data_IF_929052594109
#
_entry.id   IF_929052594109
#
_cell.length_a   1.000
_cell.length_b   1.000
_cell.length_c   1.000
_cell.angle_alpha   90.00
_cell.angle_beta   90.00
_cell.angle_gamma   90.00
#
_symmetry.space_group_name_H-M   'P 1'
#
loop_
_entity.id
_entity.type
_entity.pdbx_description
1 polymer ?
#
# COMPACT_ATOMS: atom_id res chain seq x y z
N UNK A 1 -31.55 -3.94 48.42
CA UNK A 1 -31.54 -2.73 47.56
C UNK A 1 -31.04 -3.24 46.27
N UNK A 2 -30.67 -3.69 45.23
CA UNK A 2 -29.85 -4.05 44.12
C UNK A 2 -29.69 -2.48 43.68
N UNK A 3 -28.44 -2.29 43.85
CA UNK A 3 -27.78 -1.17 43.12
C UNK A 3 -27.55 -1.50 41.68
N UNK A 4 -28.17 0.05 40.48
CA UNK A 4 -27.89 -0.25 39.23
C UNK A 4 -26.71 -0.21 39.08
N UNK A 5 -25.80 -1.00 37.87
CA UNK A 5 -24.06 -1.18 37.35
C UNK A 5 -24.45 0.44 36.13
N UNK A 6 -23.28 0.69 36.86
CA UNK A 6 -22.77 2.43 36.17
C UNK A 6 -21.77 2.00 35.24
N UNK A 7 -22.50 2.17 34.14
CA UNK A 7 -21.71 2.20 32.83
C UNK A 7 -20.76 3.23 32.79
N UNK A 8 -19.30 3.02 32.16
CA UNK A 8 -18.16 4.03 31.58
C UNK A 8 -19.02 4.60 30.51
N UNK A 9 -18.47 6.37 30.39
CA UNK A 9 -18.74 6.92 29.12
C UNK A 9 -17.97 6.54 27.90
N UNK A 10 -18.40 6.39 26.82
CA UNK A 10 -17.86 5.90 25.48
C UNK A 10 -16.99 7.22 25.34
N UNK A 11 -15.56 6.07 24.97
CA UNK A 11 -14.34 7.01 24.35
C UNK A 11 -14.56 7.86 23.62
N UNK A 12 -14.48 9.26 23.27
CA UNK A 12 -14.88 10.01 22.53
C UNK A 12 -14.49 9.92 21.34
N UNK A 13 -14.80 10.66 20.44
CA UNK A 13 -13.80 10.20 18.71
C UNK A 13 -12.90 10.44 18.62
N UNK A 14 -12.05 10.03 18.35
CA UNK A 14 -10.09 10.30 17.44
C UNK A 14 -10.49 10.50 16.42
N UNK A 15 -9.42 12.37 16.22
CA UNK A 15 -10.06 12.91 15.44
C UNK A 15 -9.09 12.54 14.05
N UNK A 16 -9.50 12.12 13.19
CA UNK A 16 -8.70 11.40 12.01
C UNK A 16 -7.77 12.40 11.83
N UNK A 17 -6.27 11.55 11.63
CA UNK A 17 -5.22 12.36 10.92
C UNK A 17 -5.09 12.52 9.99
N UNK A 18 -5.30 13.80 9.38
CA UNK A 18 -5.35 13.87 8.25
C UNK A 18 -4.06 13.96 7.47
N UNK A 19 -3.11 13.11 7.16
CA UNK A 19 -2.13 12.55 6.79
C UNK A 19 -1.95 13.04 5.20
N UNK A 20 -1.72 14.18 4.38
CA UNK A 20 -1.10 13.75 3.22
C UNK A 20 0.22 12.89 3.48
N UNK A 21 -0.01 11.77 2.84
CA UNK A 21 1.04 10.84 2.54
C UNK A 21 1.75 11.37 1.30
N UNK A 22 2.91 12.20 1.83
CA UNK A 22 3.18 12.62 0.95
C UNK A 22 4.74 12.11 0.22
N UNK A 23 3.98 10.79 -0.28
CA UNK A 23 5.14 9.57 -0.69
C UNK A 23 5.74 9.87 -1.83
N UNK A 24 6.30 11.47 -2.22
CA UNK A 24 6.97 11.99 -3.19
C UNK A 24 8.46 10.70 -3.38
N UNK A 25 8.42 9.36 -3.71
CA UNK A 25 9.28 9.02 -4.32
C UNK A 25 9.22 8.40 -5.55
N UNK A 26 10.57 8.50 -6.62
CA UNK A 26 11.16 9.02 -7.31
C UNK A 26 10.86 7.57 -7.80
N UNK A 27 9.75 7.01 -8.99
CA UNK A 27 9.28 5.88 -9.45
C UNK A 27 8.02 6.11 -10.37
N UNK A 28 8.88 5.54 -11.43
CA UNK A 28 7.91 6.02 -12.56
C UNK A 28 6.96 5.26 -12.50
N UNK A 29 5.40 5.29 -11.88
CA UNK A 29 4.49 5.03 -12.49
C UNK A 29 3.69 6.14 -13.31
N UNK A 30 4.39 6.38 -14.12
CA UNK A 30 3.41 7.11 -15.57
C UNK A 30 1.74 7.18 -15.33
N UNK A 31 1.44 8.34 -14.68
CA UNK A 31 0.39 8.73 -14.04
C UNK A 31 -0.38 8.36 -15.09
N UNK A 32 -1.50 7.29 -14.89
CA UNK A 32 -2.53 7.13 -15.36
C UNK A 32 -3.35 7.67 -14.35
N UNK A 33 -4.04 8.79 -15.22
CA UNK A 33 -5.18 10.05 -14.10
C UNK A 33 -6.05 9.05 -13.57
N UNK A 34 -6.44 7.86 -14.10
CA UNK A 34 -7.58 6.45 -13.61
C UNK A 34 -6.99 5.79 -12.18
N UNK A 35 -5.70 6.03 -12.00
CA UNK A 35 -5.40 4.95 -10.79
C UNK A 35 -5.98 5.44 -9.47
N UNK A 36 -6.84 4.31 -9.00
CA UNK A 36 -7.87 4.52 -7.64
C UNK A 36 -7.27 4.13 -6.58
N UNK A 37 -6.38 3.18 -6.79
CA UNK A 37 -5.36 2.88 -5.15
C UNK A 37 -4.10 2.35 -5.87
N UNK A 38 -3.41 2.43 -4.97
CA UNK A 38 -1.81 2.16 -5.00
C UNK A 38 -1.66 0.83 -4.41
N UNK A 39 -0.95 -0.39 -4.61
CA UNK A 39 -0.37 -1.37 -3.54
C UNK A 39 0.64 -1.98 -4.07
N UNK A 40 2.10 -2.16 -2.98
CA UNK A 40 2.97 -2.99 -3.01
C UNK A 40 2.84 -4.22 -3.35
N UNK A 41 3.80 -4.64 -4.06
CA UNK A 41 3.78 -6.35 -4.56
C UNK A 41 4.98 -6.66 -4.32
N UNK A 42 5.54 -8.08 -4.33
CA UNK A 42 6.76 -8.77 -3.85
C UNK A 42 6.65 -9.90 -5.09
N UNK A 43 7.37 -10.22 -5.94
CA UNK A 43 7.58 -10.92 -7.32
C UNK A 43 9.00 -11.71 -7.21
N UNK A 44 8.78 -12.55 -7.57
CA UNK A 44 10.25 -13.34 -8.62
C UNK A 44 10.31 -12.97 -10.04
N UNK A 45 11.73 -12.19 -10.56
CA UNK A 45 11.76 -12.41 -11.70
C UNK A 45 13.48 -13.23 -12.00
N UNK A 46 13.43 -13.32 -13.64
CA UNK A 46 14.09 -14.52 -14.22
C UNK A 46 15.10 -13.03 -14.36
N UNK A 47 16.46 -13.07 -14.31
CA UNK A 47 17.56 -12.28 -15.07
C UNK A 47 19.04 -12.91 -15.17
N UNK A 48 18.96 -13.77 -16.60
CA UNK A 48 20.04 -14.19 -16.90
C UNK A 48 19.98 -15.64 -16.55
N UNK A 49 19.18 -15.70 -16.44
CA UNK A 49 18.95 -17.50 -15.95
C UNK A 49 18.57 -17.43 -14.55
N UNK A 50 19.04 -16.46 -13.60
CA UNK A 50 18.96 -16.27 -12.15
C UNK A 50 17.68 -16.11 -11.71
N UNK A 51 16.67 -16.67 -10.94
CA UNK A 51 15.87 -15.64 -10.53
C UNK A 51 16.26 -14.75 -9.17
N UNK A 52 15.19 -14.01 -9.25
CA UNK A 52 15.73 -12.93 -8.09
C UNK A 52 14.55 -12.33 -7.63
N UNK A 53 14.54 -11.82 -6.20
CA UNK A 53 13.31 -10.58 -5.43
C UNK A 53 13.28 -9.68 -6.48
N UNK A 54 12.47 -9.03 -6.28
CA UNK A 54 11.72 -8.23 -6.90
C UNK A 54 10.31 -7.36 -6.45
N UNK A 55 10.35 -6.19 -6.03
CA UNK A 55 8.73 -5.42 -5.85
C UNK A 55 8.79 -4.31 -6.37
N UNK A 56 7.32 -3.91 -6.79
CA UNK A 56 7.10 -2.67 -7.68
C UNK A 56 5.79 -2.28 -6.62
N UNK A 57 5.01 -1.76 -7.80
CA UNK A 57 3.89 -1.23 -7.35
C UNK A 57 2.87 -1.12 -8.24
N UNK A 58 1.69 -1.69 -7.88
CA UNK A 58 0.14 -2.03 -8.63
C UNK A 58 -0.84 -0.98 -8.37
N UNK A 59 -1.30 -1.01 -9.54
CA UNK A 59 -2.49 0.08 -9.73
C UNK A 59 -3.55 -0.33 -10.15
N UNK A 60 -4.92 -0.05 -8.93
CA UNK A 60 -6.07 -0.87 -9.00
C UNK A 60 -6.70 0.17 -10.29
N UNK A 61 -7.41 -0.49 -11.30
CA UNK A 61 -8.24 0.75 -11.76
C UNK A 61 -9.41 0.37 -12.01
N UNK A 62 -10.09 1.37 -12.37
CA UNK A 62 -11.89 1.43 -12.52
C UNK A 62 -12.69 0.24 -13.15
N UNK A 63 -11.96 -0.44 -13.86
CA UNK A 63 -12.68 -1.73 -14.17
C UNK A 63 -12.59 -2.78 -12.83
N UNK A 64 -11.89 -2.57 -12.16
CA UNK A 64 -11.56 -3.72 -10.91
C UNK A 64 -10.12 -4.85 -10.89
N UNK A 65 -9.17 -4.30 -12.66
CA UNK A 65 -8.22 -5.12 -12.41
C UNK A 65 -7.10 -4.36 -11.98
N UNK A 66 -6.03 -5.15 -11.90
CA UNK A 66 -4.97 -4.20 -11.29
C UNK A 66 -3.54 -4.63 -12.29
N UNK A 67 -3.22 -3.65 -12.25
CA UNK A 67 -2.16 -2.74 -13.67
C UNK A 67 -0.71 -3.03 -12.94
N UNK A 68 0.28 -3.94 -12.96
CA UNK A 68 1.46 -3.98 -12.09
C UNK A 68 2.25 -2.43 -12.84
N UNK A 69 3.03 -2.40 -12.26
CA UNK A 69 4.33 -1.43 -12.79
C UNK A 69 5.64 -1.81 -12.87
N UNK A 70 6.48 -1.55 -13.33
CA UNK A 70 7.64 -1.87 -13.22
C UNK A 70 8.19 -2.54 -12.22
N UNK A 71 8.92 -3.57 -11.82
CA UNK A 71 9.67 -4.32 -10.75
C UNK A 71 10.61 -3.64 -10.79
N UNK A 72 10.97 -3.31 -9.40
CA UNK A 72 12.70 -3.22 -9.27
C UNK A 72 13.37 -4.27 -8.61
N UNK A 73 14.57 -4.44 -8.67
CA UNK A 73 15.50 -5.61 -8.18
C UNK A 73 15.31 -5.24 -6.84
N UNK A 74 14.89 -6.19 -5.54
CA UNK A 74 15.47 -6.01 -4.39
C UNK A 74 17.59 -5.90 -4.79
N UNK A 75 18.37 -5.06 -4.28
CA UNK A 75 19.43 -5.06 -3.98
C UNK A 75 20.22 -6.15 -2.95
N UNK A 76 20.89 -6.96 -3.96
CA UNK A 76 21.76 -7.93 -2.47
C UNK A 76 22.59 -7.38 -1.90
N UNK A 77 22.69 -6.94 -0.87
CA UNK A 77 23.58 -6.64 -0.01
C UNK A 77 24.44 -7.86 1.00
N UNK A 78 25.25 -8.40 0.23
CA UNK A 78 26.54 -9.32 0.80
C UNK A 78 28.00 -8.64 1.52
#
# INVERSE_FOLDING_TARGET
>A
MAQPPRYAPRPGSIPARSGAASAQGDAPIAEAPSCLQTREYQTTITIAGDEKEAYGTACLMPDGNWKMGAPQLVPDFD
#
